data_IF_024824434422
#
_entry.id   IF_024824434422
#
_cell.length_a   1.000
_cell.length_b   1.000
_cell.length_c   1.000
_cell.angle_alpha   90.00
_cell.angle_beta   90.00
_cell.angle_gamma   90.00
#
_symmetry.space_group_name_H-M   'P 1'
#
loop_
_entity.id
_entity.type
_entity.pdbx_description
1 polymer ?
#
# COMPACT_ATOMS: atom_id res chain seq x y z
N UNK A 1 15.24 12.52 -4.08
CA UNK A 1 16.11 12.56 -2.45
C UNK A 1 16.64 10.92 -2.44
N UNK A 2 17.84 10.28 -2.29
CA UNK A 2 18.46 9.61 -2.56
C UNK A 2 19.36 9.21 -1.04
N UNK A 3 18.62 7.71 -0.55
CA UNK A 3 18.72 7.20 0.77
C UNK A 3 19.82 7.27 0.80
N UNK A 4 21.56 7.59 1.86
CA UNK A 4 22.49 7.40 1.81
C UNK A 4 23.20 6.36 1.88
N UNK A 5 23.93 5.69 1.36
CA UNK A 5 24.83 4.82 0.95
C UNK A 5 25.21 3.62 2.18
N UNK A 6 25.34 4.54 3.31
CA UNK A 6 25.71 3.75 4.54
C UNK A 6 24.08 4.03 5.19
N UNK A 7 23.03 4.57 5.21
CA UNK A 7 21.80 4.29 5.90
C UNK A 7 21.05 3.28 5.12
N UNK A 8 21.14 3.01 3.77
CA UNK A 8 20.80 1.44 3.00
C UNK A 8 21.31 0.44 3.40
N UNK A 9 22.52 0.37 3.46
CA UNK A 9 23.75 -0.69 4.06
C UNK A 9 23.46 -1.20 5.56
N UNK A 10 23.17 0.02 6.31
CA UNK A 10 22.98 -0.24 8.03
C UNK A 10 21.21 -1.08 8.16
N UNK A 11 20.69 -0.34 7.14
CA UNK A 11 18.73 -1.66 7.07
C UNK A 11 19.49 -2.51 6.14
N UNK A 12 20.00 -2.89 5.27
CA UNK A 12 20.13 -3.81 5.03
C UNK A 12 20.87 -4.93 6.03
N UNK A 13 21.73 -4.90 6.50
CA UNK A 13 22.51 -5.46 7.17
C UNK A 13 21.86 -6.13 8.63
N UNK A 14 20.91 -5.28 8.98
CA UNK A 14 20.31 -5.70 10.46
C UNK A 14 18.78 -5.82 9.75
N UNK A 15 17.98 -5.30 8.94
CA UNK A 15 16.82 -6.26 8.54
C UNK A 15 16.58 -7.54 7.82
N UNK A 16 17.38 -7.14 6.63
CA UNK A 16 17.49 -9.01 5.48
C UNK A 16 18.17 -9.77 6.07
N UNK A 17 19.87 -9.39 6.67
CA UNK A 17 21.16 -10.50 6.84
C UNK A 17 20.64 -10.68 8.17
N UNK A 18 19.98 -10.30 9.23
CA UNK A 18 19.88 -10.15 10.61
C UNK A 18 20.92 -9.82 11.80
N UNK A 19 22.03 -9.14 11.12
CA UNK A 19 23.01 -8.94 11.66
C UNK A 19 22.66 -7.67 13.08
N UNK A 20 23.42 -7.77 14.08
CA UNK A 20 23.37 -7.05 15.23
C UNK A 20 23.70 -5.64 15.26
N UNK A 21 23.36 -4.89 15.92
CA UNK A 21 23.61 -3.23 15.99
C UNK A 21 25.29 -3.50 15.70
N UNK A 22 26.00 -3.76 16.84
CA UNK A 22 27.60 -3.86 16.77
C UNK A 22 28.18 -4.36 15.80
N UNK A 23 27.35 -5.38 15.28
CA UNK A 23 28.27 -6.76 13.53
C UNK A 23 27.82 -5.22 12.63
N UNK A 24 26.78 -5.03 12.12
CA UNK A 24 26.64 -3.76 11.35
C UNK A 24 27.37 -2.34 11.26
N UNK A 25 27.83 -2.38 13.05
CA UNK A 25 28.87 -1.29 12.84
C UNK A 25 30.14 -1.66 12.26
N UNK A 26 30.45 -2.63 12.93
CA UNK A 26 31.79 -3.36 12.52
C UNK A 26 32.14 -3.29 11.08
N UNK A 27 31.33 -3.57 10.13
CA UNK A 27 31.23 -4.11 8.72
C UNK A 27 31.29 -2.76 8.28
N UNK A 28 30.11 -1.77 9.03
CA UNK A 28 30.25 -0.45 7.99
C UNK A 28 31.80 0.40 8.35
N UNK A 29 32.14 -0.10 9.39
CA UNK A 29 33.24 0.91 9.96
C UNK A 29 32.96 2.15 10.39
N UNK A 30 31.33 1.99 11.33
CA UNK A 30 31.39 3.03 11.83
C UNK A 30 30.67 2.90 13.40
N UNK A 31 30.23 3.78 14.05
CA UNK A 31 29.87 3.85 15.40
C UNK A 31 28.25 3.24 15.87
N UNK A 32 28.37 2.19 16.32
CA UNK A 32 26.90 1.75 16.30
C UNK A 32 25.75 2.52 16.59
N UNK A 33 25.69 3.73 17.13
CA UNK A 33 24.87 4.74 17.49
C UNK A 33 24.61 5.17 15.66
N UNK A 34 25.71 5.42 14.88
CA UNK A 34 25.72 5.87 13.85
C UNK A 34 24.63 4.64 12.87
N UNK A 35 24.93 3.62 13.28
CA UNK A 35 24.15 2.63 12.40
C UNK A 35 22.59 2.64 12.87
N UNK A 36 22.43 3.12 14.08
CA UNK A 36 20.68 3.07 14.38
C UNK A 36 20.57 4.39 13.78
N UNK A 37 21.02 6.11 14.25
CA UNK A 37 20.97 6.88 13.23
C UNK A 37 20.53 6.44 11.00
N UNK A 38 21.51 6.15 11.11
CA UNK A 38 21.37 5.36 9.39
C UNK A 38 19.93 4.82 9.33
N UNK A 39 19.71 3.46 10.24
CA UNK A 39 18.55 2.86 10.27
C UNK A 39 17.43 3.72 10.13
N UNK A 40 16.93 5.05 11.39
CA UNK A 40 16.04 5.36 11.49
C UNK A 40 16.06 6.19 10.03
N UNK A 41 16.86 7.16 9.67
CA UNK A 41 16.69 7.49 8.69
C UNK A 41 16.58 7.00 7.43
N UNK A 42 16.81 5.97 6.39
CA UNK A 42 16.32 5.15 5.88
C UNK A 42 15.04 4.64 5.95
N UNK A 43 14.52 4.86 7.00
CA UNK A 43 12.99 4.24 7.41
C UNK A 43 12.27 5.27 6.97
N UNK A 44 12.67 6.70 7.54
CA UNK A 44 11.80 8.19 7.53
C UNK A 44 12.38 8.11 5.79
N UNK A 45 13.02 7.83 5.30
CA UNK A 45 13.28 8.74 3.70
C UNK A 45 12.20 7.28 2.59
N UNK A 46 12.40 6.24 3.68
CA UNK A 46 11.11 5.19 2.61
C UNK A 46 10.00 5.60 2.49
N UNK A 47 9.44 5.90 3.70
CA UNK A 47 8.21 6.49 4.55
C UNK A 47 7.76 7.77 3.94
N UNK A 48 8.31 8.66 3.66
CA UNK A 48 8.32 9.92 2.76
C UNK A 48 8.20 9.74 1.35
N UNK A 49 9.09 8.57 0.77
CA UNK A 49 8.85 8.24 -0.38
C UNK A 49 7.72 7.53 -1.00
N UNK A 50 6.76 6.83 0.13
CA UNK A 50 5.68 6.24 0.24
C UNK A 50 4.41 7.10 0.44
N UNK A 51 4.98 8.07 0.74
CA UNK A 51 3.84 9.35 1.48
C UNK A 51 2.63 9.78 0.12
N UNK A 52 1.79 9.35 0.20
CA UNK A 52 0.53 9.35 -0.37
C UNK A 52 -0.49 9.93 -0.25
N UNK A 53 -1.45 10.53 -1.36
CA UNK A 53 -2.56 10.67 -0.91
C UNK A 53 -3.67 9.34 -1.02
N UNK A 54 -4.63 9.88 -0.10
CA UNK A 54 -5.19 8.85 0.35
C UNK A 54 -6.84 8.36 0.48
N UNK A 55 -7.51 8.09 -0.36
CA UNK A 55 -8.77 8.11 -0.45
C UNK A 55 -9.40 7.06 0.54
N UNK A 56 -10.38 7.48 1.73
CA UNK A 56 -11.09 6.78 2.57
C UNK A 56 -12.61 7.15 2.19
N UNK A 57 -13.04 5.31 1.60
CA UNK A 57 -14.72 5.49 0.92
C UNK A 57 -15.53 4.92 2.49
N UNK A 58 -16.34 5.51 3.26
CA UNK A 58 -16.18 4.61 4.49
C UNK A 58 -17.59 6.36 5.10
N UNK A 59 -18.90 5.63 5.18
CA UNK A 59 -19.91 6.33 5.74
C UNK A 59 -19.91 6.62 7.20
N UNK A 60 -19.38 5.52 8.11
CA UNK A 60 -19.15 5.71 9.62
C UNK A 60 -18.52 6.80 9.92
N UNK A 61 -18.84 7.83 10.71
CA UNK A 61 -17.87 8.74 11.19
C UNK A 61 -16.83 8.55 11.91
N UNK A 62 -17.02 7.47 12.65
CA UNK A 62 -16.22 7.23 13.89
C UNK A 62 -15.17 6.43 13.07
N UNK A 63 -15.55 5.28 11.86
CA UNK A 63 -14.53 4.18 11.54
C UNK A 63 -13.52 5.05 10.69
N UNK A 64 -14.06 5.91 9.65
CA UNK A 64 -13.46 7.05 8.97
C UNK A 64 -12.20 8.06 9.73
N UNK A 65 -12.85 8.52 10.71
CA UNK A 65 -12.24 8.86 11.56
C UNK A 65 -10.79 8.26 12.14
N UNK A 66 -11.21 7.03 12.74
CA UNK A 66 -9.94 6.13 13.06
C UNK A 66 -9.20 5.62 11.77
N UNK A 67 -9.93 5.83 10.25
CA UNK A 67 -8.63 5.10 9.48
C UNK A 67 -7.91 6.68 9.19
N UNK A 68 -8.66 7.51 8.99
CA UNK A 68 -7.90 8.64 9.06
C UNK A 68 -6.76 9.55 10.05
N UNK A 69 -7.02 9.04 10.80
CA UNK A 69 -5.80 8.68 12.22
C UNK A 69 -4.45 7.85 11.53
N UNK A 70 -4.79 6.92 11.49
CA UNK A 70 -3.31 5.85 10.90
C UNK A 70 -3.18 5.55 9.94
N UNK A 71 -3.55 6.77 8.53
CA UNK A 71 -3.17 7.44 7.46
C UNK A 71 -2.17 8.18 8.03
N UNK A 72 -2.41 9.02 9.12
CA UNK A 72 -1.76 10.03 9.55
C UNK A 72 -0.45 10.05 10.09
N UNK A 73 -0.58 8.59 10.68
CA UNK A 73 0.63 8.36 11.42
C UNK A 73 1.59 7.81 10.57
N UNK A 74 1.36 7.14 9.61
CA UNK A 74 1.77 6.38 8.92
C UNK A 74 2.55 7.52 7.80
N UNK A 75 2.37 9.11 7.89
CA UNK A 75 2.80 9.76 7.45
C UNK A 75 2.89 10.62 5.80
N UNK A 76 1.29 9.76 5.26
CA UNK A 76 1.18 10.42 3.92
C UNK A 76 0.17 11.62 4.04
N UNK A 77 0.40 12.12 2.84
CA UNK A 77 -0.01 13.85 2.70
C UNK A 77 -1.13 13.99 3.28
N UNK A 78 -2.21 13.32 2.27
CA UNK A 78 -3.42 14.05 2.46
C UNK A 78 -4.54 12.46 2.34
N UNK A 79 -6.02 13.02 3.11
CA UNK A 79 -6.63 11.85 3.43
C UNK A 79 -8.13 12.71 2.89
N UNK A 80 -8.33 11.64 2.20
CA UNK A 80 -9.86 12.64 1.69
C UNK A 80 -11.19 11.61 2.55
N UNK A 81 -12.17 12.12 2.62
CA UNK A 81 -13.06 10.88 2.91
C UNK A 81 -14.31 11.07 2.31
N UNK A 82 -14.87 10.16 1.55
CA UNK A 82 -16.10 9.90 0.76
C UNK A 82 -16.99 8.90 1.50
N UNK A 83 -18.45 9.60 1.65
CA UNK A 83 -19.47 9.02 2.03
C UNK A 83 -20.34 8.15 1.24
N UNK A 84 -20.65 8.17 -0.15
CA UNK A 84 -21.09 7.79 -1.11
C UNK A 84 -20.23 7.38 -2.34
N UNK A 85 -21.01 6.12 -2.52
CA UNK A 85 -20.41 6.23 -4.62
C UNK A 85 -19.83 7.52 -5.49
N UNK A 86 -20.69 8.41 -5.32
CA UNK A 86 -20.55 9.48 -6.17
C UNK A 86 -20.03 10.76 -5.94
N UNK A 87 -19.64 10.82 -4.59
CA UNK A 87 -18.47 11.32 -3.23
C UNK A 87 -17.23 10.82 -4.08
N UNK A 88 -17.02 9.76 -3.94
CA UNK A 88 -16.06 9.10 -3.81
C UNK A 88 -15.15 9.51 -5.71
N UNK A 89 -16.02 8.68 -6.76
CA UNK A 89 -15.88 8.91 -8.06
C UNK A 89 -15.25 10.18 -8.40
N UNK A 90 -15.79 11.27 -7.98
CA UNK A 90 -15.93 12.72 -7.69
C UNK A 90 -14.58 13.00 -6.99
N UNK A 91 -14.19 12.25 -6.02
CA UNK A 91 -13.02 13.17 -5.10
C UNK A 91 -11.61 12.36 -5.96
N UNK A 92 -11.69 10.84 -6.27
CA UNK A 92 -10.71 10.40 -6.89
C UNK A 92 -10.19 10.75 -8.64
N UNK A 93 -11.19 11.74 -9.22
CA UNK A 93 -11.23 12.32 -9.95
C UNK A 93 -10.63 13.60 -9.43
N UNK A 94 -10.22 14.22 -8.61
CA UNK A 94 -10.45 16.07 -8.64
C UNK A 94 -8.99 15.61 -7.66
N UNK A 95 -8.66 14.41 -7.03
CA UNK A 95 -7.54 15.19 -5.68
C UNK A 95 -6.47 13.44 -6.53
N UNK A 96 -7.12 12.61 -7.62
CA UNK A 96 -5.87 11.64 -7.93
C UNK A 96 -5.25 10.80 -7.24
N UNK A 97 -6.14 10.14 -5.81
CA UNK A 97 -5.38 9.45 -4.67
C UNK A 97 -4.37 8.38 -5.45
N UNK A 98 -3.28 8.04 -4.91
CA UNK A 98 -2.45 6.73 -4.91
C UNK A 98 -2.64 5.52 -4.16
N UNK A 99 -4.14 5.17 -3.29
CA UNK A 99 -4.47 4.10 -2.51
C UNK A 99 -6.03 4.69 -2.46
N UNK A 100 -6.47 3.79 -2.19
CA UNK A 100 -7.93 3.86 -1.87
C UNK A 100 -8.11 2.60 -0.67
N UNK A 101 -9.04 3.05 0.71
CA UNK A 101 -9.31 2.22 1.54
C UNK A 101 -10.93 1.96 1.51
N UNK A 102 -11.32 0.90 1.57
CA UNK A 102 -13.26 1.09 0.84
C UNK A 102 -13.75 0.21 1.58
N UNK A 103 -14.90 0.41 2.37
CA UNK A 103 -16.15 -0.21 2.89
C UNK A 103 -16.67 -0.34 1.76
N UNK A 104 -17.27 -1.63 2.13
CA UNK A 104 -18.22 -2.34 0.59
C UNK A 104 -19.62 -1.96 0.96
N UNK A 105 -20.06 -2.15 1.90
CA UNK A 105 -21.43 -0.96 2.19
C UNK A 105 -21.46 0.28 2.74
N UNK A 106 -22.27 1.18 1.78
CA UNK A 106 -22.40 2.61 2.35
C UNK A 106 -23.87 2.87 2.59
N UNK A 107 -24.11 3.80 3.45
CA UNK A 107 -25.44 3.66 4.22
C UNK A 107 -26.19 4.49 3.03
N UNK A 108 -25.80 4.92 2.28
CA UNK A 108 -27.04 6.06 1.03
C UNK A 108 -27.04 4.65 0.38
N UNK A 109 -27.18 2.98 0.43
CA UNK A 109 -27.34 1.70 -0.02
C UNK A 109 -26.25 1.71 -1.58
N UNK A 110 -25.46 2.98 -1.66
CA UNK A 110 -24.67 2.75 -2.70
C UNK A 110 -23.70 1.41 -2.19
N UNK A 111 -22.57 0.85 -3.40
CA UNK A 111 -21.47 0.07 -3.35
C UNK A 111 -20.19 0.50 -3.32
N UNK A 112 -19.53 0.64 -2.14
CA UNK A 112 -18.18 0.68 -2.25
C UNK A 112 -17.38 0.03 -3.46
N UNK A 113 -17.39 -1.35 -3.39
CA UNK A 113 -17.27 -2.20 -4.64
C UNK A 113 -17.52 -1.76 -5.92
N UNK A 114 -18.56 -1.10 -6.11
CA UNK A 114 -18.93 -0.35 -7.66
C UNK A 114 -18.30 1.03 -7.73
N UNK A 115 -17.70 1.76 -6.67
CA UNK A 115 -17.26 2.64 -6.66
C UNK A 115 -15.50 2.49 -7.09
N UNK A 116 -15.42 1.33 -5.81
CA UNK A 116 -13.72 1.06 -6.72
C UNK A 116 -13.48 1.02 -8.19
N UNK A 117 -14.92 0.33 -8.99
CA UNK A 117 -14.88 -0.55 -10.29
C UNK A 117 -14.84 0.97 -10.93
N UNK A 118 -15.51 1.99 -10.80
CA UNK A 118 -15.12 2.89 -11.57
C UNK A 118 -14.33 4.08 -11.58
N UNK A 119 -13.58 3.91 -10.18
CA UNK A 119 -12.35 4.78 -9.96
C UNK A 119 -11.36 3.45 -10.62
N UNK A 120 -11.36 2.45 -10.46
CA UNK A 120 -10.02 1.75 -11.31
C UNK A 120 -10.05 1.74 -13.16
N UNK A 121 -11.42 1.94 -13.26
CA UNK A 121 -11.78 2.20 -15.21
C UNK A 121 -10.59 3.60 -15.12
N UNK A 122 -10.50 4.29 -14.87
CA UNK A 122 -10.05 5.76 -14.85
C UNK A 122 -8.41 5.90 -14.13
N UNK A 123 -7.99 4.82 -13.64
CA UNK A 123 -6.76 4.99 -12.48
C UNK A 123 -6.14 3.60 -12.39
N UNK A 124 -5.26 2.97 -12.18
CA UNK A 124 -4.59 1.70 -11.54
C UNK A 124 -3.76 2.43 -10.65
N UNK A 125 -4.48 1.69 -9.47
CA UNK A 125 -4.45 1.98 -8.01
C UNK A 125 -4.36 0.86 -7.21
N UNK A 126 -3.87 0.87 -6.04
CA UNK A 126 -4.30 -0.56 -4.88
C UNK A 126 -5.40 0.25 -3.83
N UNK A 127 -6.03 -0.79 -4.01
CA UNK A 127 -7.50 -0.96 -2.86
C UNK A 127 -7.38 -1.93 -1.95
N UNK A 128 -7.74 -1.24 -0.61
CA UNK A 128 -7.73 -2.09 0.57
C UNK A 128 -9.53 -2.26 1.00
N UNK A 129 -10.21 -3.05 0.94
CA UNK A 129 -11.34 -3.11 1.60
C UNK A 129 -10.98 -3.41 2.84
N UNK A 130 -12.33 -2.50 3.71
CA UNK A 130 -12.39 -2.98 5.30
C UNK A 130 -13.42 -2.88 5.48
N UNK A 131 -14.13 -4.36 5.75
CA UNK A 131 -15.63 -4.15 5.49
C UNK A 131 -16.08 -5.13 6.98
N UNK A 132 -17.17 -5.42 7.36
CA UNK A 132 -18.04 -6.22 7.79
C UNK A 132 -18.43 -7.26 7.17
N UNK A 133 -18.42 -7.35 5.41
CA UNK A 133 -18.90 -8.37 4.91
C UNK A 133 -18.34 -8.53 3.81
N UNK A 134 -17.27 -9.77 4.26
CA UNK A 134 -16.46 -9.68 3.85
C UNK A 134 -16.53 -10.73 2.31
N UNK A 135 -17.84 -11.56 2.71
CA UNK A 135 -17.84 -12.69 1.83
C UNK A 135 -18.84 -12.35 -0.06
N UNK A 136 -19.16 -10.41 0.50
CA UNK A 136 -19.51 -10.13 -0.55
C UNK A 136 -18.19 -10.02 -2.06
N UNK A 137 -16.83 -9.75 -1.57
CA UNK A 137 -15.67 -9.36 -2.19
C UNK A 137 -15.69 -10.53 -2.49
N UNK A 138 -15.77 -12.13 -2.37
CA UNK A 138 -15.46 -13.60 -2.00
C UNK A 138 -16.26 -13.96 -3.57
N UNK A 139 -16.86 -13.50 -4.43
CA UNK A 139 -17.80 -13.98 -5.06
C UNK A 139 -16.84 -15.25 -6.58
N UNK A 140 -15.41 -14.78 -6.63
CA UNK A 140 -15.33 -15.61 -7.88
C UNK A 140 -14.91 -14.55 -9.23
N UNK A 141 -15.70 -13.47 -9.48
CA UNK A 141 -15.64 -12.55 -10.07
C UNK A 141 -14.31 -11.54 -9.74
N UNK A 142 -13.87 -11.44 -11.39
CA UNK A 142 -12.78 -10.38 -10.76
C UNK A 142 -13.30 -8.41 -11.19
N UNK A 143 -12.70 -7.88 -10.49
CA UNK A 143 -11.17 -7.53 -9.51
C UNK A 143 -11.12 -7.81 -8.15
N UNK A 144 -10.02 -8.95 -7.98
CA UNK A 144 -10.17 -9.23 -6.72
C UNK A 144 -9.30 -8.75 -5.79
N UNK A 145 -9.63 -7.76 -5.04
CA UNK A 145 -8.84 -6.90 -3.57
C UNK A 145 -7.57 -7.29 -3.85
N UNK A 146 -6.23 -6.67 -3.87
CA UNK A 146 -5.35 -7.15 -3.26
C UNK A 146 -4.99 -7.36 -1.54
N UNK A 147 -5.79 -6.56 -0.95
CA UNK A 147 -6.12 -6.82 0.53
C UNK A 147 -7.69 -6.59 1.08
N UNK A 148 -7.76 -7.13 1.85
CA UNK A 148 -9.17 -7.46 2.92
C UNK A 148 -9.30 -7.88 3.84
N UNK A 149 -9.45 -6.96 5.02
CA UNK A 149 -9.93 -6.54 6.43
C UNK A 149 -11.34 -6.39 7.11
N UNK A 150 -11.53 -7.45 7.41
CA UNK A 150 -12.26 -7.31 8.39
C UNK A 150 -13.09 -6.78 9.41
N UNK A 151 -13.77 -5.71 9.56
CA UNK A 151 -14.41 -5.41 10.66
C UNK A 151 -14.85 -6.06 11.97
N UNK A 152 -14.44 -5.95 12.92
CA UNK A 152 -13.75 -4.98 13.59
C UNK A 152 -12.07 -5.25 13.13
N UNK A 153 -11.14 -3.96 13.11
CA UNK A 153 -9.86 -4.40 12.52
C UNK A 153 -8.85 -3.48 13.95
N UNK A 154 -7.91 -4.29 13.94
CA UNK A 154 -6.35 -3.95 14.56
C UNK A 154 -5.72 -2.79 13.71
N UNK A 155 -5.32 -1.76 14.43
CA UNK A 155 -4.73 -0.60 13.72
C UNK A 155 -3.17 -1.46 12.72
N UNK A 156 -2.63 -2.44 13.79
CA UNK A 156 -1.22 -2.76 12.89
C UNK A 156 -1.51 -3.37 12.08
N UNK A 157 -2.85 -4.33 11.84
CA UNK A 157 -3.20 -5.13 10.60
C UNK A 157 -3.63 -3.81 9.17
N UNK A 158 -4.39 -2.78 9.98
CA UNK A 158 -4.34 -1.77 8.48
C UNK A 158 -2.97 -1.15 7.89
N UNK A 159 -1.93 -0.95 8.99
CA UNK A 159 -0.73 -0.05 9.04
C UNK A 159 -0.13 -1.30 7.70
N UNK A 160 -0.10 -2.57 8.18
CA UNK A 160 0.64 -3.37 7.48
C UNK A 160 0.36 -3.84 6.45
N UNK A 161 -1.31 -3.25 5.77
CA UNK A 161 -1.82 -3.50 4.51
C UNK A 161 -1.20 -2.71 3.81
N UNK A 162 -1.59 -1.66 3.81
CA UNK A 162 -1.17 -0.02 3.27
C UNK A 162 0.50 0.15 3.09
N UNK A 163 1.12 -0.16 3.60
CA UNK A 163 2.86 -0.36 3.36
C UNK A 163 3.16 -1.60 2.24
N UNK A 164 2.29 -2.85 2.55
CA UNK A 164 2.16 -3.60 1.66
C UNK A 164 1.94 -3.43 0.36
N UNK A 165 0.99 -3.09 0.60
CA UNK A 165 -0.31 -2.46 -0.94
C UNK A 165 0.54 -1.20 -1.99
N UNK A 166 1.39 -0.42 -1.12
CA UNK A 166 2.08 0.96 -1.74
C UNK A 166 3.15 -0.07 -2.06
N UNK A 167 3.81 -0.44 -1.17
CA UNK A 167 4.81 -1.10 -1.92
C UNK A 167 4.90 -2.32 -3.57
N UNK A 168 3.75 -3.13 -3.24
CA UNK A 168 3.66 -3.88 -4.49
C UNK A 168 3.40 -3.27 -5.69
N UNK A 169 2.54 -2.43 -5.66
CA UNK A 169 2.27 -1.41 -6.93
C UNK A 169 3.11 -0.37 -7.02
N UNK A 170 4.07 0.33 -6.21
CA UNK A 170 5.16 0.77 -6.67
C UNK A 170 5.90 -0.07 -7.25
N UNK A 171 6.52 -1.39 -6.95
CA UNK A 171 7.30 -2.30 -8.34
C UNK A 171 6.70 -2.95 -9.53
N UNK A 172 7.23 -2.47 -10.51
CA UNK A 172 6.81 -2.91 -11.75
C UNK A 172 7.07 -4.30 -11.63
N UNK A 173 5.87 -5.25 -12.10
CA UNK A 173 5.48 -6.32 -12.03
C UNK A 173 6.69 -6.84 -12.77
N UNK A 174 7.17 -8.29 -12.83
CA UNK A 174 8.81 -8.63 -13.56
C UNK A 174 7.92 -9.27 -14.98
N UNK A 175 8.23 -8.67 -15.97
CA UNK A 175 7.62 -9.03 -17.00
C UNK A 175 8.38 -10.19 -17.74
N UNK A 176 6.92 -11.51 -17.91
CA UNK A 176 7.03 -12.44 -17.50
C UNK A 176 8.16 -13.01 -19.01
N UNK A 177 9.18 -14.00 -18.73
CA UNK A 177 9.79 -13.83 -19.56
C UNK A 177 9.01 -14.14 -20.86
N UNK A 178 9.29 -13.92 -22.30
CA UNK A 178 9.11 -13.99 -23.84
C UNK A 178 9.75 -15.53 -23.95
N UNK A 179 8.49 -16.61 -23.87
CA UNK A 179 9.21 -17.84 -24.41
C UNK A 179 9.31 -17.42 -26.35
N UNK A 180 10.65 -17.57 -26.02
CA UNK A 180 11.17 -17.80 -27.27
C UNK A 180 10.66 -19.06 -27.43
N UNK A 181 9.64 -19.29 -28.74
CA UNK A 181 9.13 -20.46 -29.39
C UNK A 181 10.56 -20.71 -30.67
N UNK A 182 11.29 -21.88 -29.91
CA UNK A 182 11.89 -22.39 -30.84
C UNK A 182 11.07 -23.30 -32.02
N UNK A 183 11.07 -22.62 -33.58
CA UNK A 183 10.39 -22.79 -34.48
C UNK A 183 11.71 -23.53 -35.20
N UNK A 184 11.13 -25.63 -34.66
CA UNK A 184 11.94 -26.79 -35.03
C UNK A 184 11.86 -26.58 -36.73
N UNK A 185 12.90 -26.46 -37.30
CA UNK A 185 13.26 -26.22 -38.95
C UNK A 185 12.83 -28.21 -38.90
N UNK A 186 11.74 -28.51 -39.83
CA UNK A 186 11.97 -30.04 -40.25
C UNK A 186 12.32 -29.90 -41.92
N UNK A 187 13.67 -30.34 -41.74
CA UNK A 187 14.22 -30.52 -43.43
C UNK A 187 14.61 -32.30 -43.31
N UNK A 188 13.59 -32.54 -44.16
CA UNK A 188 13.69 -33.70 -45.13
C UNK A 188 14.28 -35.01 -44.37
#
# INVERSE_FOLDING_TARGET
MRISPVSRQALLLTAMEGFSLPEAAAILEVEPDDVSRGILQAQREIDATLATDVLIIEDEPMIAADLQALIADLGHRECHIATTRSEATRMATSYRPSLILADVQLADGSSGIDAVREIRAIADLPVIFITAFPERLLTGERPEPAFLITKPFEPVTVKAAVGQALFFHASPSPTAPEIVGQRGANTR
#
